data_IF_240694195435
#
_entry.id   IF_240694195435
#
_cell.length_a   1.000
_cell.length_b   1.000
_cell.length_c   1.000
_cell.angle_alpha   90.00
_cell.angle_beta   90.00
_cell.angle_gamma   90.00
#
_symmetry.space_group_name_H-M   'P 1'
#
loop_
_entity.id
_entity.type
_entity.pdbx_description
1 polymer ?
#
# COMPACT_ATOMS: atom_id res chain seq x y z
N UNK A 1 -2.77 -17.27 6.39
CA UNK A 1 -3.41 -17.03 4.89
C UNK A 1 -5.26 -16.79 5.80
N UNK A 2 -5.73 -17.67 5.97
CA UNK A 2 -7.21 -17.91 5.73
C UNK A 2 -7.78 -16.81 7.26
N UNK A 3 -7.05 -16.18 8.14
CA UNK A 3 -7.31 -15.54 8.66
C UNK A 3 -6.98 -13.99 8.50
N UNK A 4 -6.22 -13.94 7.33
CA UNK A 4 -5.41 -12.35 6.93
C UNK A 4 -6.49 -11.46 6.42
N UNK A 5 -6.71 -10.14 6.89
CA UNK A 5 -7.25 -9.10 6.78
C UNK A 5 -6.85 -8.37 4.93
N UNK A 6 -5.40 -8.92 4.46
CA UNK A 6 -5.03 -8.43 3.26
C UNK A 6 -4.64 -9.42 2.23
N UNK A 7 -5.03 -10.89 2.29
CA UNK A 7 -4.91 -12.29 1.24
C UNK A 7 -6.19 -12.06 0.53
N UNK A 8 -5.97 -11.62 -0.35
CA UNK A 8 -7.05 -11.33 -1.50
C UNK A 8 -7.88 -12.88 -1.44
N UNK A 9 -7.56 -13.95 -1.19
CA UNK A 9 -8.11 -15.23 -1.35
C UNK A 9 -8.85 -15.53 0.08
N UNK A 10 -8.53 -14.34 1.21
CA UNK A 10 -9.32 -14.93 2.50
C UNK A 10 -10.97 -14.06 2.42
N UNK A 11 -11.42 -14.94 3.09
CA UNK A 11 -13.39 -14.46 3.33
C UNK A 11 -13.04 -12.66 4.33
N UNK A 12 -12.13 -12.95 5.00
CA UNK A 12 -11.64 -11.62 6.11
C UNK A 12 -11.84 -10.38 4.81
N UNK A 13 -10.83 -10.31 3.73
CA UNK A 13 -10.48 -9.71 3.11
C UNK A 13 -12.13 -8.06 2.62
N UNK A 14 -11.16 -7.65 3.00
CA UNK A 14 -12.17 -6.11 2.76
C UNK A 14 -12.34 -5.83 1.40
N UNK A 15 -12.62 -6.71 0.16
CA UNK A 15 -12.20 -6.65 -1.27
C UNK A 15 -13.48 -4.75 -1.59
N UNK A 16 -14.32 -4.23 -0.84
CA UNK A 16 -14.80 -3.03 -0.85
C UNK A 16 -13.62 -1.85 -0.88
N UNK A 17 -12.93 -1.91 -0.51
CA UNK A 17 -11.30 -0.90 -0.13
C UNK A 17 -10.38 -1.32 -1.04
N UNK A 18 -10.86 -2.72 -2.14
CA UNK A 18 -9.57 -2.60 -3.13
C UNK A 18 -9.93 -1.19 -4.30
N UNK A 19 -9.07 -0.90 -4.86
CA UNK A 19 -8.51 0.34 -5.96
C UNK A 19 -8.23 -0.15 -6.90
N UNK A 20 -7.46 -0.84 -6.92
CA UNK A 20 -6.60 -1.65 -8.29
C UNK A 20 -6.11 -2.87 -7.57
N UNK A 21 -5.32 -4.05 -8.26
CA UNK A 21 -5.01 -4.78 -8.33
C UNK A 21 -4.06 -5.33 -9.28
N UNK A 22 -2.54 -5.28 -9.50
CA UNK A 22 -1.55 -5.93 -10.17
C UNK A 22 -1.00 -7.52 -9.94
N UNK A 23 -0.06 -7.74 -10.39
CA UNK A 23 0.67 -8.89 -10.44
C UNK A 23 1.24 -9.89 -8.59
N UNK A 24 1.93 -8.19 -8.47
CA UNK A 24 2.57 -8.79 -7.12
C UNK A 24 1.91 -7.84 -6.16
N UNK A 25 1.33 -6.75 -6.46
CA UNK A 25 0.89 -5.58 -5.83
C UNK A 25 -0.66 -5.48 -6.01
N UNK A 26 -1.49 -4.86 -4.82
CA UNK A 26 -2.56 -4.31 -4.93
C UNK A 26 -3.04 -2.82 -3.73
N UNK A 27 -3.33 -1.91 -4.46
CA UNK A 27 -4.21 -0.68 -3.45
C UNK A 27 -5.23 -0.98 -3.01
N UNK A 28 -5.29 -0.69 -1.77
CA UNK A 28 -6.46 -0.36 -0.89
C UNK A 28 -6.52 0.95 -0.57
N UNK A 29 -7.27 1.43 0.29
CA UNK A 29 -8.08 2.45 1.22
C UNK A 29 -7.76 1.86 2.59
N UNK A 30 -7.16 2.33 3.70
CA UNK A 30 -6.71 2.38 5.33
C UNK A 30 -8.14 1.78 6.02
N UNK A 31 -8.34 0.68 6.42
CA UNK A 31 -9.44 1.04 7.23
C UNK A 31 -8.87 1.93 8.73
N UNK A 32 -9.67 2.86 8.65
CA UNK A 32 -9.32 3.77 9.79
C UNK A 32 -8.43 4.76 9.07
N UNK A 33 -8.44 5.30 8.52
CA UNK A 33 -7.45 6.49 7.43
C UNK A 33 -6.83 7.62 8.32
N UNK A 34 -5.81 7.89 8.16
CA UNK A 34 -5.07 8.94 8.98
C UNK A 34 -5.18 10.10 8.58
N UNK A 35 -5.65 10.21 7.37
CA UNK A 35 -5.88 11.61 6.07
C UNK A 35 -6.67 11.46 5.25
N UNK A 36 -7.31 11.91 4.70
CA UNK A 36 -8.49 11.77 3.64
C UNK A 36 -8.41 10.41 2.75
N UNK A 37 -6.81 10.95 2.28
CA UNK A 37 -6.52 9.79 0.63
C UNK A 37 -5.73 8.89 1.47
N UNK A 38 -5.57 8.77 2.33
CA UNK A 38 -5.31 6.82 3.15
C UNK A 38 -5.29 5.71 2.43
N UNK A 39 -4.02 5.72 1.57
CA UNK A 39 -3.39 4.19 0.72
C UNK A 39 -2.87 3.57 1.37
N UNK A 40 -2.88 2.11 0.99
CA UNK A 40 -2.30 0.75 1.32
C UNK A 40 -1.69 -0.05 0.09
N UNK A 41 -0.51 -0.27 -0.16
CA UNK A 41 0.10 -0.98 -0.91
C UNK A 41 0.51 -2.28 -0.53
N UNK A 42 -0.25 -3.22 -0.86
CA UNK A 42 0.06 -4.80 -0.17
C UNK A 42 0.65 -5.59 -0.98
N UNK A 43 1.08 -6.51 -0.60
CA UNK A 43 2.00 -7.32 -1.98
C UNK A 43 0.94 -8.61 -1.87
N UNK A 44 0.71 -9.28 -2.77
CA UNK A 44 -0.54 -10.28 -3.06
C UNK A 44 -0.15 -11.92 -2.28
N UNK A 45 1.17 -11.65 -2.44
CA UNK A 45 1.99 -12.93 -1.68
C UNK A 45 1.88 -12.46 -0.02
N UNK A 46 1.84 -13.58 0.98
CA UNK A 46 1.31 -12.96 2.59
C UNK A 46 2.95 -13.59 2.44
N UNK A 47 4.00 -11.85 2.48
CA UNK A 47 5.01 -11.55 2.85
C UNK A 47 4.78 -10.28 4.12
N UNK A 48 6.14 -10.78 5.69
CA UNK A 48 5.80 -9.93 6.38
C UNK A 48 6.72 -8.22 6.60
N UNK A 49 7.52 -8.47 5.20
CA UNK A 49 7.48 -7.06 5.00
C UNK A 49 7.60 -6.89 3.25
N UNK A 50 7.79 -5.52 2.48
CA UNK A 50 7.95 -5.36 1.43
C UNK A 50 9.65 -5.59 0.61
N UNK A 51 9.93 -5.93 1.47
CA UNK A 51 12.12 -5.90 1.26
C UNK A 51 12.45 -7.38 0.88
N UNK A 52 11.65 -8.00 1.19
CA UNK A 52 11.69 -9.44 0.92
C UNK A 52 11.47 -10.37 -0.20
N UNK A 53 10.64 -9.27 -0.93
CA UNK A 53 9.75 -10.11 -2.41
C UNK A 53 11.27 -9.82 -3.94
N UNK A 54 10.63 -10.18 -4.98
CA UNK A 54 11.65 -10.23 -5.89
C UNK A 54 11.86 -8.81 -6.09
N UNK A 55 12.83 -8.89 -7.14
CA UNK A 55 13.37 -7.66 -8.06
C UNK A 55 11.85 -7.34 -9.19
N UNK A 56 11.26 -8.37 -9.58
CA UNK A 56 9.57 -8.04 -10.50
C UNK A 56 9.30 -7.35 -9.72
N UNK A 57 8.87 -7.65 -8.78
CA UNK A 57 8.04 -7.09 -7.65
C UNK A 57 8.36 -5.78 -7.77
N UNK A 58 9.84 -5.39 -7.55
CA UNK A 58 9.74 -4.33 -6.86
C UNK A 58 9.69 -2.97 -8.14
N UNK A 59 9.91 -3.82 -9.39
CA UNK A 59 9.66 -2.87 -10.53
C UNK A 59 7.84 -2.67 -10.37
N UNK A 60 7.16 -3.49 -9.71
CA UNK A 60 5.73 -2.95 -9.82
C UNK A 60 5.58 -2.12 -8.58
N UNK A 61 6.11 -2.06 -7.74
CA UNK A 61 6.43 -1.65 -6.15
C UNK A 61 6.05 0.22 -6.48
N UNK A 62 7.35 0.19 -7.74
CA UNK A 62 7.92 1.59 -7.96
C UNK A 62 6.87 1.87 -9.09
N UNK A 63 5.99 1.67 -10.11
CA UNK A 63 4.88 2.00 -10.69
C UNK A 63 3.81 2.25 -10.25
N UNK A 64 3.55 1.56 -9.28
CA UNK A 64 2.16 2.20 -8.36
C UNK A 64 2.51 3.00 -7.17
N UNK A 65 4.51 3.31 -6.88
CA UNK A 65 4.44 4.66 -5.87
C UNK A 65 4.35 5.48 -6.96
N UNK A 66 4.91 5.85 -7.93
CA UNK A 66 5.11 6.64 -9.58
C UNK A 66 3.25 7.17 -9.71
N UNK A 67 3.00 6.26 -9.43
CA UNK A 67 1.70 6.68 -9.82
C UNK A 67 0.83 7.43 -9.01
N UNK A 68 1.04 6.89 -7.48
CA UNK A 68 0.17 7.85 -6.42
C UNK A 68 1.07 8.90 -6.26
N UNK A 69 2.54 8.94 -6.40
CA UNK A 69 3.41 10.61 -6.69
C UNK A 69 2.76 11.66 -7.73
N UNK A 70 1.83 10.55 -8.79
CA UNK A 70 1.57 12.13 -10.06
C UNK A 70 0.09 12.60 -9.33
N UNK A 71 -0.57 11.05 -8.71
CA UNK A 71 -1.96 11.76 -8.29
C UNK A 71 -2.07 12.84 -7.33
N UNK A 72 -1.09 12.61 -6.25
CA UNK A 72 -1.36 13.41 -5.45
C UNK A 72 -0.60 15.12 -5.63
N UNK A 73 0.47 15.01 -6.54
CA UNK A 73 1.20 16.08 -7.06
C UNK A 73 -0.34 17.11 -7.89
N UNK A 74 -1.41 16.32 -8.45
CA UNK A 74 -1.98 16.77 -9.29
C UNK A 74 -3.46 17.62 -8.44
N UNK A 75 -2.79 17.40 -7.07
CA UNK A 75 -3.81 18.01 -5.91
C UNK A 75 -2.58 18.93 -5.09
N UNK A 76 -1.63 19.30 -5.36
CA UNK A 76 -0.69 20.12 -4.98
C UNK A 76 -0.18 19.51 -3.62
N UNK A 77 -0.13 18.22 -3.94
CA UNK A 77 0.40 17.40 -2.06
C UNK A 77 1.74 16.56 -2.22
N UNK A 78 2.40 16.45 -1.20
CA UNK A 78 3.48 15.45 -1.91
C UNK A 78 3.01 14.04 -0.92
N UNK A 79 3.71 13.28 -1.14
CA UNK A 79 3.57 11.73 -0.21
C UNK A 79 4.28 11.10 0.35
N UNK A 80 4.19 10.62 1.53
CA UNK A 80 4.82 9.44 1.94
C UNK A 80 4.77 7.94 2.18
N UNK A 81 5.99 7.50 2.44
CA UNK A 81 5.95 5.96 1.59
C UNK A 81 6.58 5.63 3.04
N UNK A 82 6.04 4.54 3.72
CA UNK A 82 5.94 3.92 4.98
C UNK A 82 5.90 2.78 5.26
N UNK A 83 6.53 1.65 5.95
CA UNK A 83 5.97 0.35 6.06
C UNK A 83 6.14 0.12 7.63
N UNK A 84 5.35 -0.54 8.68
CA UNK A 84 6.23 -1.19 9.77
C UNK A 84 6.53 -2.42 9.78
N UNK A 85 8.08 -2.54 9.50
CA UNK A 85 8.52 -3.98 9.53
C UNK A 85 9.25 -4.61 10.40
N UNK A 86 8.59 -5.76 10.72
CA UNK A 86 8.69 -6.37 12.03
C UNK A 86 8.65 -8.13 11.76
N UNK A 87 9.77 -8.52 12.77
CA UNK A 87 9.44 -9.96 12.76
C UNK A 87 8.30 -10.42 12.88
N UNK A 88 7.58 -10.08 14.02
CA UNK A 88 6.10 -10.37 14.43
C UNK A 88 5.13 -9.97 13.29
N UNK A 89 5.34 -9.29 12.21
CA UNK A 89 4.26 -8.94 11.12
C UNK A 89 3.71 -9.69 10.07
N UNK A 90 2.55 -10.01 10.28
CA UNK A 90 1.93 -10.76 9.43
C UNK A 90 2.03 -10.83 7.87
N UNK A 91 1.32 -9.21 7.79
CA UNK A 91 1.21 -9.24 6.30
C UNK A 91 1.69 -8.02 5.98
N UNK A 92 2.44 -7.65 5.12
CA UNK A 92 3.37 -6.69 4.89
C UNK A 92 2.37 -5.32 4.45
N UNK A 93 2.12 -4.27 4.37
CA UNK A 93 1.08 -2.76 3.86
C UNK A 93 2.20 -2.06 3.86
N UNK A 94 2.49 -1.28 3.05
CA UNK A 94 3.24 -0.18 2.88
C UNK A 94 2.34 1.08 2.69
N UNK A 95 2.70 2.17 4.07
CA UNK A 95 1.48 3.13 4.27
C UNK A 95 1.43 3.87 3.02
N UNK A 96 0.85 4.54 2.24
CA UNK A 96 1.08 5.92 1.28
C UNK A 96 -0.13 6.98 2.11
N UNK A 97 0.75 8.23 2.62
CA UNK A 97 -0.12 9.26 2.75
C UNK A 97 0.42 10.46 2.09
N UNK A 98 -0.95 11.38 2.13
CA UNK A 98 -0.27 12.82 1.66
C UNK A 98 0.02 13.61 2.78
N UNK A 99 1.32 14.52 2.26
CA UNK A 99 1.26 15.74 3.12
C UNK A 99 1.43 16.86 2.70
N UNK A 100 0.58 17.88 3.22
CA UNK A 100 0.53 19.36 2.35
C UNK A 100 2.23 19.80 2.59
N UNK A 101 2.51 20.53 1.73
CA UNK A 101 3.51 21.40 1.48
C UNK A 101 3.52 22.61 2.43
N UNK A 102 3.82 23.20 2.75
CA UNK A 102 3.67 24.28 3.54
C UNK A 102 4.74 25.44 2.91
N UNK A 103 4.26 26.41 1.75
CA UNK A 103 4.88 27.38 1.66
C UNK A 103 5.45 28.50 2.48
N UNK A 104 7.04 28.12 2.12
CA UNK A 104 7.71 29.45 3.12
C UNK A 104 7.49 30.93 2.79
#
# INVERSE_FOLDING_TARGET
SRECWFCLSSPNVESHLIISIGEYYYLALAKGPLVEDHVLIIPVEHMPNTLSLSSESDAELLRFQNSLKRYFKNQEKEVIFFEWASVRGIHANLQVKEVTVASC
#
